data_IF_202616718167
#
_entry.id   IF_202616718167
#
_cell.length_a   1.000
_cell.length_b   1.000
_cell.length_c   1.000
_cell.angle_alpha   90.00
_cell.angle_beta   90.00
_cell.angle_gamma   90.00
#
_symmetry.space_group_name_H-M   'P 1'
#
loop_
_entity.id
_entity.type
_entity.pdbx_description
1 polymer ?
#
# COMPACT_ATOMS: atom_id res chain seq x y z
N UNK A 1 -20.00 5.88 1.28
CA UNK A 1 -19.26 6.97 0.69
C UNK A 1 -19.03 7.76 2.57
N UNK A 2 -20.46 8.16 3.18
CA UNK A 2 -20.10 8.36 4.31
C UNK A 2 -18.59 7.58 5.40
N UNK A 3 -18.75 6.42 5.77
CA UNK A 3 -18.24 5.79 6.22
C UNK A 3 -16.28 5.60 5.86
N UNK A 4 -16.29 6.42 4.88
CA UNK A 4 -15.10 6.79 4.14
C UNK A 4 -14.47 7.77 4.09
N UNK A 5 -15.78 8.57 4.10
CA UNK A 5 -15.40 10.18 4.62
C UNK A 5 -15.15 10.50 5.81
N UNK A 6 -15.49 10.24 6.89
CA UNK A 6 -15.03 10.00 8.09
C UNK A 6 -14.07 9.44 8.70
N UNK A 7 -13.69 8.44 8.14
CA UNK A 7 -12.25 7.16 8.46
C UNK A 7 -11.00 8.80 7.75
N UNK A 8 -11.10 9.17 6.75
CA UNK A 8 -10.34 9.99 6.32
C UNK A 8 -10.36 11.15 7.16
N UNK A 9 -11.36 12.03 7.92
CA UNK A 9 -11.69 12.70 8.37
C UNK A 9 -10.96 12.64 10.12
N UNK A 10 -10.99 11.23 10.73
CA UNK A 10 -10.69 10.66 11.16
C UNK A 10 -9.16 10.35 11.68
N UNK A 11 -8.27 10.36 10.52
CA UNK A 11 -6.79 10.76 9.84
C UNK A 11 -6.41 11.87 9.74
N UNK A 12 -7.34 12.65 9.98
CA UNK A 12 -6.95 14.06 9.45
C UNK A 12 -6.64 14.65 8.13
N UNK A 13 -6.99 14.11 7.44
CA UNK A 13 -7.07 13.86 5.91
C UNK A 13 -7.90 14.99 5.07
N UNK A 14 -7.49 15.96 4.00
CA UNK A 14 -8.11 16.76 3.45
C UNK A 14 -9.06 15.77 2.78
N UNK A 15 -10.24 16.58 2.54
CA UNK A 15 -11.81 15.94 1.80
C UNK A 15 -11.76 16.92 0.70
N UNK A 16 -11.74 16.87 -0.57
CA UNK A 16 -12.75 17.65 -1.48
C UNK A 16 -13.64 16.53 -2.26
N UNK A 17 -14.52 17.92 -2.61
CA UNK A 17 -15.75 17.08 -3.31
C UNK A 17 -15.67 17.43 -4.87
N UNK A 18 -15.44 16.43 -5.57
CA UNK A 18 -15.94 16.62 -7.12
C UNK A 18 -17.27 15.65 -7.46
N UNK A 19 -17.99 16.81 -7.98
CA UNK A 19 -19.01 15.88 -8.70
C UNK A 19 -18.68 15.38 -10.24
N UNK A 20 -19.07 14.25 -10.26
CA UNK A 20 -18.79 13.18 -11.65
C UNK A 20 -19.67 13.11 -12.20
N UNK A 21 -20.20 12.59 -13.73
CA UNK A 21 -20.83 12.35 -14.67
C UNK A 21 -22.12 13.52 -14.76
N UNK A 22 -21.63 14.69 -15.13
CA UNK A 22 -22.54 15.66 -15.46
C UNK A 22 -22.66 15.56 -16.99
N UNK A 23 -22.36 14.49 -17.79
CA UNK A 23 -22.56 14.64 -19.50
C UNK A 23 -24.00 13.81 -19.14
N UNK A 24 -24.48 12.89 -18.03
CA UNK A 24 -25.85 12.14 -17.96
C UNK A 24 -26.90 13.41 -17.79
N UNK A 25 -28.08 12.80 -18.72
CA UNK A 25 -28.88 13.55 -18.89
C UNK A 25 -30.30 13.79 -17.75
N UNK A 26 -29.68 13.10 -16.27
CA UNK A 26 -30.32 12.75 -15.45
C UNK A 26 -29.35 13.17 -13.97
N UNK A 27 -28.55 13.98 -14.63
CA UNK A 27 -27.38 14.38 -13.55
C UNK A 27 -28.26 15.42 -12.59
N UNK A 28 -27.63 15.80 -11.78
CA UNK A 28 -28.60 17.12 -10.47
C UNK A 28 -27.02 17.60 -9.79
N UNK A 29 -26.45 18.04 -10.37
CA UNK A 29 -25.07 18.28 -9.49
C UNK A 29 -25.60 19.16 -8.35
N UNK A 30 -26.31 20.13 -8.49
CA UNK A 30 -26.95 20.99 -7.52
C UNK A 30 -27.46 20.55 -6.35
N UNK A 31 -28.22 19.32 -6.63
CA UNK A 31 -28.86 18.63 -5.25
C UNK A 31 -28.20 17.95 -5.25
N UNK A 32 -26.81 17.04 -5.64
CA UNK A 32 -25.52 16.44 -4.76
C UNK A 32 -24.70 17.42 -3.88
N UNK A 33 -24.61 18.67 -4.49
CA UNK A 33 -23.88 19.63 -3.89
C UNK A 33 -24.83 20.17 -2.16
N UNK A 34 -25.83 20.04 -2.15
CA UNK A 34 -26.71 20.44 -0.89
C UNK A 34 -26.73 19.09 -0.35
N UNK A 35 -27.45 18.27 -0.76
CA UNK A 35 -26.79 16.60 0.02
C UNK A 35 -25.60 16.53 0.60
N UNK A 36 -24.31 16.97 0.11
CA UNK A 36 -22.71 16.59 0.27
C UNK A 36 -22.94 17.64 1.45
N UNK A 37 -23.18 18.95 1.72
CA UNK A 37 -23.41 19.92 2.76
C UNK A 37 -24.26 19.95 3.63
N UNK A 38 -25.59 18.99 3.88
CA UNK A 38 -26.12 18.55 4.82
C UNK A 38 -26.21 17.49 5.21
N UNK A 39 -25.66 16.57 4.59
CA UNK A 39 -25.09 14.95 4.80
C UNK A 39 -23.70 15.03 5.85
N UNK A 40 -22.84 15.37 4.98
CA UNK A 40 -21.57 15.27 4.98
C UNK A 40 -21.06 16.38 5.83
N UNK A 41 -21.78 17.58 6.02
CA UNK A 41 -20.78 19.00 6.37
C UNK A 41 -20.04 19.25 6.17
N UNK A 42 -19.75 19.08 5.06
CA UNK A 42 -18.38 19.83 4.24
C UNK A 42 -18.96 20.91 3.19
N UNK A 43 -17.98 21.69 2.71
CA UNK A 43 -17.97 22.74 1.76
C UNK A 43 -18.46 22.11 0.49
N UNK A 44 -19.37 21.91 -0.05
CA UNK A 44 -19.17 21.49 -1.46
C UNK A 44 -19.66 22.69 -2.75
N UNK A 45 -20.17 23.94 -2.25
CA UNK A 45 -20.69 25.08 -3.21
C UNK A 45 -19.56 24.57 -4.76
N UNK A 46 -18.43 25.18 -4.14
CA UNK A 46 -17.00 25.46 -5.33
C UNK A 46 -16.93 24.22 -5.83
N UNK A 47 -17.33 22.44 -5.87
CA UNK A 47 -16.98 21.37 -5.71
C UNK A 47 -16.86 21.47 -7.56
N UNK A 48 -16.02 21.02 -8.32
CA UNK A 48 -15.89 21.04 -9.53
C UNK A 48 -16.65 19.87 -10.07
N UNK A 49 -17.78 20.35 -10.92
CA UNK A 49 -18.37 19.71 -12.11
C UNK A 49 -17.48 18.90 -13.38
N UNK A 50 -17.84 17.36 -13.26
CA UNK A 50 -16.98 17.15 -14.13
C UNK A 50 -17.16 16.04 -14.90
N UNK A 51 -16.97 16.01 -15.90
CA UNK A 51 -17.77 14.32 -17.06
C UNK A 51 -15.56 13.75 -17.14
N UNK A 52 -15.17 12.69 -16.28
CA UNK A 52 -14.54 11.84 -16.27
C UNK A 52 -14.67 10.80 -17.71
N UNK A 53 -15.64 10.86 -17.76
CA UNK A 53 -15.82 9.58 -19.07
C UNK A 53 -15.36 10.81 -20.25
N UNK A 54 -15.78 12.00 -20.44
CA UNK A 54 -15.28 12.78 -21.46
C UNK A 54 -14.35 13.94 -21.80
N UNK A 55 -14.07 13.76 -20.19
CA UNK A 55 -12.53 14.55 -19.79
C UNK A 55 -13.16 16.23 -19.77
N UNK A 56 -14.15 16.53 -19.68
CA UNK A 56 -15.17 18.05 -19.45
C UNK A 56 -14.60 18.11 -17.95
N UNK A 57 -13.83 19.38 -17.96
CA UNK A 57 -13.78 20.13 -16.57
C UNK A 57 -12.39 18.76 -15.95
N UNK A 58 -12.00 18.15 -16.15
CA UNK A 58 -10.84 17.45 -15.38
C UNK A 58 -9.76 17.95 -14.94
N UNK A 59 -9.61 19.22 -15.65
CA UNK A 59 -8.50 20.39 -15.98
C UNK A 59 -8.64 21.03 -14.19
N UNK A 60 -10.20 21.53 -14.27
CA UNK A 60 -10.47 22.23 -12.82
C UNK A 60 -10.19 21.35 -11.41
N UNK A 61 -10.30 20.34 -11.82
CA UNK A 61 -9.68 18.94 -10.08
C UNK A 61 -7.79 19.43 -9.96
N UNK A 62 -7.38 19.35 -10.87
CA UNK A 62 -6.06 19.32 -10.81
C UNK A 62 -5.93 20.47 -10.36
N UNK A 63 -5.94 21.63 -10.85
CA UNK A 63 -6.02 23.19 -10.25
C UNK A 63 -6.37 23.36 -8.70
N UNK A 64 -7.78 22.76 -8.59
CA UNK A 64 -7.94 22.62 -7.31
C UNK A 64 -7.19 22.13 -6.32
N UNK A 65 -6.67 20.88 -6.67
CA UNK A 65 -5.91 19.96 -5.64
C UNK A 65 -4.69 20.60 -5.47
N UNK A 66 -3.96 21.37 -6.60
CA UNK A 66 -2.59 22.11 -6.80
C UNK A 66 -2.94 23.68 -5.65
N UNK A 67 -4.10 24.23 -5.51
CA UNK A 67 -4.47 24.87 -4.92
C UNK A 67 -5.11 25.15 -3.20
N UNK A 68 -5.57 23.54 -3.22
CA UNK A 68 -6.29 23.71 -1.61
C UNK A 68 -5.88 22.67 -1.01
N UNK A 69 -4.95 21.59 -1.48
CA UNK A 69 -4.15 20.36 -1.06
C UNK A 69 -2.51 20.93 -0.90
N UNK A 70 -2.32 21.26 0.33
CA UNK A 70 -1.21 21.59 0.61
C UNK A 70 0.23 20.70 0.51
N UNK A 71 1.22 20.69 -0.03
CA UNK A 71 1.95 20.31 0.09
C UNK A 71 2.90 18.98 1.08
N UNK A 72 2.95 17.91 0.71
CA UNK A 72 3.48 17.17 2.28
C UNK A 72 4.33 17.99 2.80
N UNK A 73 4.72 17.64 4.10
CA UNK A 73 5.34 17.95 4.75
C UNK A 73 6.73 16.72 5.39
N UNK A 74 7.77 17.44 5.49
CA UNK A 74 9.18 16.49 6.13
C UNK A 74 10.16 17.31 6.07
N UNK A 75 11.04 17.58 6.14
CA UNK A 75 12.78 17.98 5.82
C UNK A 75 13.14 16.71 5.40
N UNK A 76 13.82 17.12 4.12
CA UNK A 76 14.88 16.01 3.14
C UNK A 76 16.33 15.94 4.20
N UNK A 77 16.32 17.05 4.61
CA UNK A 77 17.68 16.91 5.51
C UNK A 77 17.86 16.12 7.11
N UNK A 78 16.77 15.79 7.90
CA UNK A 78 16.51 14.74 8.57
C UNK A 78 17.12 13.59 8.31
N UNK A 79 17.31 12.70 9.48
CA UNK A 79 17.53 11.54 9.48
C UNK A 79 16.12 10.55 9.00
N UNK A 80 16.49 9.60 7.51
CA UNK A 80 15.79 9.03 6.97
C UNK A 80 14.69 8.14 7.83
N UNK A 81 13.60 8.78 7.52
CA UNK A 81 12.03 7.85 7.73
C UNK A 81 11.25 7.58 6.58
N UNK A 82 11.34 6.36 6.22
CA UNK A 82 10.14 5.75 4.87
C UNK A 82 9.60 4.65 5.72
N UNK A 83 8.24 4.97 5.33
CA UNK A 83 7.64 4.13 5.70
C UNK A 83 7.30 2.78 4.77
N UNK A 84 7.33 1.70 5.04
CA UNK A 84 6.91 0.91 3.76
C UNK A 84 5.05 0.36 3.86
N UNK A 85 4.35 0.92 2.22
CA UNK A 85 3.61 0.56 2.49
C UNK A 85 3.42 -1.32 1.47
N UNK A 86 3.82 -1.40 1.06
CA UNK A 86 3.87 -2.60 0.59
C UNK A 86 5.05 -2.99 0.03
N UNK A 87 5.31 -4.34 -0.40
CA UNK A 87 6.67 -5.12 -1.30
C UNK A 87 6.10 -6.07 -2.16
N UNK A 88 7.05 -6.18 -3.27
CA UNK A 88 6.93 -7.11 -4.54
C UNK A 88 8.42 -7.61 -4.34
N UNK A 89 8.14 -9.48 -4.75
CA UNK A 89 9.33 -10.17 -4.92
C UNK A 89 9.71 -10.36 -6.57
N UNK A 90 10.48 -9.26 -6.95
CA UNK A 90 11.03 -9.75 -8.49
C UNK A 90 12.26 -10.78 -8.80
N UNK A 91 12.31 -11.78 -9.39
CA UNK A 91 13.21 -12.96 -10.10
C UNK A 91 14.60 -12.15 -10.29
N UNK A 92 14.65 -10.83 -11.09
CA UNK A 92 15.94 -9.88 -11.10
C UNK A 92 16.15 -8.81 -9.89
N UNK A 93 15.77 -8.41 -9.81
CA UNK A 93 15.31 -7.33 -8.61
C UNK A 93 15.88 -7.47 -7.41
N UNK A 94 15.30 -8.78 -7.07
CA UNK A 94 15.04 -9.08 -5.40
C UNK A 94 13.68 -8.42 -4.98
N UNK A 95 13.54 -8.51 -3.34
CA UNK A 95 12.62 -7.76 -3.03
C UNK A 95 12.97 -5.73 -3.33
N UNK A 96 11.51 -5.29 -3.91
CA UNK A 96 11.06 -4.51 -4.31
C UNK A 96 10.15 -3.79 -3.58
N UNK A 97 10.98 -2.84 -2.44
CA UNK A 97 10.34 -2.08 -1.17
C UNK A 97 9.51 -0.64 -2.10
N UNK A 98 8.28 -0.73 -1.79
CA UNK A 98 7.52 -0.05 -2.36
C UNK A 98 7.12 1.39 -0.77
N UNK A 99 7.17 2.53 -0.57
CA UNK A 99 7.48 3.30 0.78
C UNK A 99 7.40 4.79 0.39
N UNK A 100 6.95 5.41 1.31
CA UNK A 100 6.55 6.85 1.34
C UNK A 100 8.07 7.37 2.46
N UNK A 101 8.10 8.10 1.61
CA UNK A 101 9.91 8.58 2.61
C UNK A 101 9.18 9.90 3.36
N UNK A 102 8.93 9.86 4.91
CA UNK A 102 8.29 10.79 5.86
C UNK A 102 9.72 12.00 5.69
N UNK A 103 10.55 11.68 6.28
CA UNK A 103 11.66 12.57 6.56
C UNK A 103 13.13 11.79 5.53
N UNK A 104 13.97 13.38 5.86
CA UNK A 104 15.46 12.60 4.98
C UNK A 104 15.47 12.40 3.62
N UNK A 105 16.19 11.77 3.32
CA UNK A 105 16.23 11.48 1.42
C UNK A 105 17.55 9.89 1.64
N UNK A 106 16.91 9.32 0.59
CA UNK A 106 17.43 8.10 0.11
C UNK A 106 18.37 8.04 -0.99
N UNK A 107 19.61 7.72 -1.16
CA UNK A 107 20.04 7.47 -2.59
C UNK A 107 20.53 5.73 -3.11
N UNK A 108 20.59 6.04 -4.27
CA UNK A 108 21.97 4.73 -4.47
C UNK A 108 22.80 4.96 -3.52
N UNK A 109 23.54 3.22 -3.11
CA UNK A 109 24.36 3.29 -1.97
C UNK A 109 24.16 3.74 -0.71
N UNK A 110 22.91 4.13 -0.39
CA UNK A 110 22.27 3.98 1.20
C UNK A 110 22.39 3.04 1.61
N UNK A 111 23.11 2.75 2.89
CA UNK A 111 22.99 1.80 3.85
C UNK A 111 21.43 2.00 5.00
N UNK A 112 20.61 0.99 4.29
CA UNK A 112 19.60 1.14 4.97
C UNK A 112 19.50 0.13 6.29
N UNK A 113 18.69 0.14 7.10
CA UNK A 113 18.14 -0.46 8.14
C UNK A 113 16.27 -0.71 7.97
N UNK A 114 16.19 -1.82 8.52
CA UNK A 114 14.38 -2.28 8.58
C UNK A 114 14.50 -1.80 10.32
N UNK A 115 13.72 -1.24 10.72
CA UNK A 115 13.33 -0.71 12.36
C UNK A 115 12.85 -1.89 13.20
N UNK A 116 11.72 -2.40 12.59
CA UNK A 116 10.64 -3.98 13.29
C UNK A 116 11.78 -4.68 12.87
N UNK A 117 12.91 -5.51 11.28
CA UNK A 117 12.78 -6.50 11.51
C UNK A 117 14.52 -6.80 12.00
N UNK A 118 14.72 -5.43 11.96
CA UNK A 118 16.59 -5.54 11.82
C UNK A 118 17.63 -5.58 10.71
N UNK A 119 16.75 -6.42 9.84
CA UNK A 119 17.52 -6.43 8.29
C UNK A 119 17.85 -5.06 8.10
N UNK A 120 19.25 -5.30 7.46
CA UNK A 120 20.09 -4.38 6.76
C UNK A 120 19.83 -4.64 5.64
N UNK A 121 20.47 -3.81 4.34
CA UNK A 121 21.06 -3.81 3.20
C UNK A 121 21.42 -2.43 2.64
N UNK A 122 21.70 -2.24 1.46
CA UNK A 122 22.69 -1.35 0.34
C UNK A 122 22.03 -1.11 -0.62
N UNK A 123 21.56 -0.07 -0.63
CA UNK A 123 20.30 0.56 -1.80
C UNK A 123 21.36 0.79 -3.38
N UNK A 124 20.70 -0.23 -4.11
CA UNK A 124 21.08 -0.76 -5.49
C UNK A 124 20.03 0.67 -6.08
N UNK A 125 18.52 0.74 -6.41
CA UNK A 125 18.00 1.67 -7.19
C UNK A 125 17.35 2.10 -6.17
N UNK A 126 16.62 3.67 -6.96
CA UNK A 126 15.80 4.06 -6.43
C UNK A 126 14.53 4.68 -7.36
N UNK A 127 13.33 4.96 -6.86
CA UNK A 127 12.52 5.53 -8.46
C UNK A 127 11.18 5.45 -7.91
N UNK A 128 10.29 5.90 -8.60
CA UNK A 128 8.95 6.79 -8.61
C UNK A 128 8.17 5.80 -9.69
N UNK A 129 7.02 5.81 -9.71
CA UNK A 129 5.63 4.93 -9.81
C UNK A 129 5.74 6.14 -11.46
N UNK A 130 5.53 5.16 -12.80
CA UNK A 130 4.81 5.90 -13.68
C UNK A 130 3.55 5.13 -14.11
N UNK A 131 3.10 5.58 -15.15
CA UNK A 131 1.84 4.91 -15.88
C UNK A 131 2.25 3.07 -16.55
N UNK A 132 2.31 2.24 -15.34
CA UNK A 132 3.10 0.60 -15.26
C UNK A 132 4.09 0.29 -15.96
N UNK A 133 4.71 1.66 -15.12
CA UNK A 133 6.13 1.24 -15.13
C UNK A 133 6.90 1.46 -13.98
N UNK A 134 8.28 1.23 -13.74
CA UNK A 134 9.48 1.90 -12.67
C UNK A 134 9.94 2.73 -13.40
N UNK A 135 10.29 3.95 -12.84
CA UNK A 135 10.98 4.97 -13.19
C UNK A 135 12.34 5.23 -12.15
N UNK A 136 13.48 4.99 -12.68
CA UNK A 136 14.43 5.09 -11.96
C UNK A 136 14.58 6.87 -11.32
N UNK A 137 14.92 7.08 -10.06
CA UNK A 137 15.56 8.41 -9.94
C UNK A 137 16.93 8.44 -9.45
N UNK A 138 17.35 9.58 -9.42
CA UNK A 138 18.98 10.03 -8.31
C UNK A 138 18.70 9.41 -7.14
N UNK A 139 17.20 10.10 -6.31
CA UNK A 139 16.78 9.95 -4.94
C UNK A 139 15.18 10.46 -4.66
N UNK A 140 15.16 9.95 -3.34
CA UNK A 140 13.89 10.06 -3.52
C UNK A 140 13.92 10.93 -2.01
N UNK A 141 13.15 11.79 -1.84
CA UNK A 141 13.03 12.49 -0.68
C UNK A 141 11.88 13.51 0.37
N UNK A 142 11.69 13.55 1.55
CA UNK A 142 10.72 13.67 2.29
C UNK A 142 9.53 14.18 1.30
N UNK A 143 8.60 13.46 1.84
CA UNK A 143 6.91 13.74 0.65
C UNK A 143 6.97 13.06 -0.30
N UNK A 144 7.94 11.95 -0.73
CA UNK A 144 8.03 11.74 -2.27
C UNK A 144 7.42 10.27 -1.72
N UNK A 145 6.82 9.29 -2.70
CA UNK A 145 6.45 7.80 -2.36
C UNK A 145 7.12 7.05 -3.74
N UNK A 146 7.50 5.71 -3.86
CA UNK A 146 8.41 5.56 -4.50
C UNK A 146 9.00 4.14 -4.16
N UNK A 147 9.99 3.65 -4.93
CA UNK A 147 10.47 2.03 -4.36
C UNK A 147 11.74 1.97 -4.39
N UNK A 148 12.32 1.31 -3.20
CA UNK A 148 13.77 0.71 -3.74
C UNK A 148 13.92 -0.48 -3.41
N UNK A 149 15.08 -1.08 -4.29
CA UNK A 149 15.80 -1.85 -4.35
C UNK A 149 16.84 -1.76 -3.88
N UNK A 150 17.17 -3.57 -3.11
CA UNK A 150 18.25 -3.34 -2.52
C UNK A 150 18.40 -5.10 -2.30
N UNK A 151 19.53 -5.14 -1.74
CA UNK A 151 20.61 -6.58 -1.76
C UNK A 151 19.47 -7.23 -0.96
N UNK A 152 18.24 -7.25 -0.59
CA UNK A 152 17.09 -8.16 0.56
C UNK A 152 16.87 -9.63 -0.18
N UNK A 153 17.32 -10.66 0.29
CA UNK A 153 17.43 -11.92 -0.52
C UNK A 153 16.19 -12.29 0.57
N UNK A 154 15.67 -11.85 1.26
CA UNK A 154 14.33 -12.50 1.97
C UNK A 154 13.36 -11.14 2.16
N UNK A 155 11.87 -11.69 1.40
CA UNK A 155 10.57 -11.03 1.75
C UNK A 155 10.58 -10.30 3.16
N UNK A 156 10.54 -11.52 3.93
CA UNK A 156 10.55 -11.73 5.49
C UNK A 156 11.27 -10.57 6.07
N UNK A 157 12.22 -10.11 5.35
CA UNK A 157 12.88 -8.85 6.09
C UNK A 157 12.20 -8.01 6.14
N UNK A 158 11.41 -7.47 5.10
CA UNK A 158 10.35 -6.61 4.76
C UNK A 158 9.03 -6.26 4.86
N UNK A 159 8.74 -5.69 6.16
CA UNK A 159 7.33 -6.23 6.42
C UNK A 159 6.61 -4.62 6.29
N UNK A 160 5.22 -4.68 5.51
CA UNK A 160 4.61 -3.81 5.38
C UNK A 160 4.03 -2.64 6.80
N UNK A 161 4.36 -1.93 7.15
CA UNK A 161 4.31 -0.79 8.07
C UNK A 161 6.13 -0.75 9.28
N UNK A 162 7.03 -1.32 8.31
CA UNK A 162 8.31 -0.95 9.10
C UNK A 162 8.63 0.69 8.74
N UNK A 163 9.58 0.47 9.54
CA UNK A 163 10.08 1.99 8.86
C UNK A 163 11.74 1.34 8.60
N UNK A 164 12.10 2.35 7.37
CA UNK A 164 13.13 2.76 6.77
C UNK A 164 13.88 3.66 7.14
N UNK A 165 15.58 3.26 7.43
CA UNK A 165 16.16 4.52 8.17
C UNK A 165 17.78 4.04 7.68
N UNK A 166 18.46 5.05 7.62
CA UNK A 166 20.07 5.53 7.14
C UNK A 166 20.64 4.68 8.59
N UNK A 167 21.40 3.72 8.29
CA UNK A 167 22.70 2.54 8.90
C UNK A 167 23.12 3.82 9.71
N UNK A 168 23.90 4.51 9.46
CA UNK A 168 24.97 5.51 9.68
C UNK A 168 24.04 6.36 10.17
N UNK A 169 22.99 6.92 10.16
CA UNK A 169 22.29 8.32 10.71
C UNK A 169 20.48 7.69 10.84
N UNK A 170 20.36 6.49 11.66
CA UNK A 170 19.28 6.58 11.92
C UNK A 170 18.50 7.27 12.67
N UNK A 171 17.04 7.26 12.46
CA UNK A 171 15.94 7.95 13.48
C UNK A 171 15.63 7.36 14.48
N UNK A 172 15.26 8.22 15.55
CA UNK A 172 15.37 8.09 16.91
C UNK A 172 13.88 7.15 17.21
N UNK A 173 12.78 7.36 16.30
CA UNK A 173 11.66 6.59 16.61
C UNK A 173 11.27 5.85 15.36
N UNK A 174 10.46 5.04 15.57
CA UNK A 174 9.99 4.19 13.88
C UNK A 174 8.98 4.97 13.72
N UNK A 175 8.37 5.06 12.32
CA UNK A 175 6.86 5.50 11.94
C UNK A 175 5.50 4.62 12.51
N UNK A 176 4.92 5.70 12.59
CA UNK A 176 3.40 4.62 13.06
C UNK A 176 2.78 3.87 11.78
N UNK A 177 3.47 2.33 12.05
CA UNK A 177 3.12 1.38 11.33
C UNK A 177 1.28 1.01 11.07
N UNK A 178 1.27 0.37 9.69
CA UNK A 178 -0.26 -0.20 9.98
C UNK A 178 -0.77 -0.73 11.04
N UNK A 179 -2.05 -1.00 11.39
CA UNK A 179 -2.67 -2.21 12.20
C UNK A 179 -2.08 -3.31 11.83
N UNK A 180 -2.35 -4.28 12.28
CA UNK A 180 -2.08 -5.42 11.32
C UNK A 180 -3.78 -5.82 12.05
N UNK A 181 -4.30 -5.90 10.05
CA UNK A 181 -6.07 -6.97 9.97
C UNK A 181 -5.51 -8.24 10.46
N UNK A 182 -6.49 -8.60 11.03
CA UNK A 182 -7.15 -9.72 11.45
C UNK A 182 -7.51 -10.20 10.42
N UNK A 183 -7.56 -12.05 10.43
CA UNK A 183 -8.17 -12.62 9.48
C UNK A 183 -9.56 -13.00 9.59
N UNK A 184 -10.80 -12.86 9.06
CA UNK A 184 -12.14 -12.90 9.12
C UNK A 184 -12.06 -14.54 8.80
N UNK A 185 -11.71 -14.99 7.49
CA UNK A 185 -11.94 -16.39 7.43
C UNK A 185 -11.43 -16.75 7.50
N UNK A 186 -11.13 -18.20 8.05
CA UNK A 186 -10.39 -19.21 8.30
C UNK A 186 -10.31 -20.94 7.47
N UNK A 187 -9.45 -21.31 6.44
CA UNK A 187 -9.83 -22.87 5.86
C UNK A 187 -8.33 -23.53 6.40
N UNK A 188 -8.68 -24.77 6.40
CA UNK A 188 -7.50 -25.33 6.28
C UNK A 188 -7.17 -25.93 4.56
N UNK A 189 -6.06 -25.65 4.17
CA UNK A 189 -5.69 -26.01 2.95
C UNK A 189 -4.84 -27.19 2.92
N UNK A 190 -5.15 -28.07 2.01
CA UNK A 190 -4.52 -29.48 2.47
C UNK A 190 -3.72 -29.33 1.00
N UNK A 191 -2.08 -30.82 0.86
CA UNK A 191 -2.14 -30.98 -0.33
C UNK A 191 -2.94 -31.65 -0.81
N UNK A 192 -2.65 -31.42 -2.55
CA UNK A 192 -3.54 -32.02 -3.62
C UNK A 192 -3.18 -33.62 -4.04
N UNK A 193 -4.07 -34.68 -4.47
CA UNK A 193 -3.31 -35.58 -4.96
C UNK A 193 -1.83 -36.17 -5.58
N UNK A 194 -1.12 -36.41 -4.88
CA UNK A 194 0.41 -36.12 -5.36
C UNK A 194 1.40 -35.54 -4.76
N UNK A 195 1.14 -34.20 -4.37
CA UNK A 195 1.80 -33.16 -4.06
C UNK A 195 2.06 -33.76 -2.21
N UNK A 196 3.32 -33.34 -2.30
CA UNK A 196 4.03 -33.06 -0.67
C UNK A 196 3.65 -32.10 -0.34
N UNK A 197 3.37 -32.26 1.21
CA UNK A 197 3.33 -31.33 2.04
C UNK A 197 4.45 -30.20 2.14
N UNK A 198 5.89 -30.64 2.02
CA UNK A 198 6.37 -29.26 1.81
C UNK A 198 6.26 -28.42 0.58
N UNK A 199 5.83 -29.06 -0.22
CA UNK A 199 5.34 -28.20 -1.75
C UNK A 199 4.45 -27.14 -1.76
N UNK A 200 3.78 -27.60 -0.90
CA UNK A 200 2.28 -26.71 -0.53
C UNK A 200 3.01 -25.50 0.43
N UNK A 201 3.61 -26.05 1.07
CA UNK A 201 4.00 -25.01 2.06
C UNK A 201 5.12 -23.72 1.31
N UNK A 202 6.14 -24.34 0.41
CA UNK A 202 6.68 -23.45 -0.58
C UNK A 202 5.99 -22.65 -1.07
N UNK A 203 5.08 -22.98 -1.66
CA UNK A 203 3.54 -22.90 -2.27
C UNK A 203 3.32 -21.72 -1.99
N UNK A 204 2.79 -21.15 -0.38
CA UNK A 204 2.19 -20.79 0.61
C UNK A 204 3.26 -19.74 0.58
N UNK A 205 4.63 -20.23 1.27
CA UNK A 205 5.42 -19.54 1.40
C UNK A 205 5.39 -18.01 0.13
N UNK A 206 5.38 -18.29 -1.09
CA UNK A 206 5.71 -18.13 -2.38
C UNK A 206 4.48 -16.43 -2.62
N UNK A 207 3.05 -17.31 -2.20
CA UNK A 207 1.89 -16.33 -1.94
C UNK A 207 2.00 -15.09 -0.88
N UNK A 208 2.58 -15.64 0.07
CA UNK A 208 2.96 -14.59 1.18
C UNK A 208 3.71 -13.35 0.98
N UNK A 209 4.82 -13.64 0.07
CA UNK A 209 5.72 -12.81 -0.54
C UNK A 209 5.09 -11.63 -1.20
N UNK A 210 3.93 -12.03 -1.90
CA UNK A 210 2.61 -11.24 -2.90
C UNK A 210 1.79 -10.50 -2.03
N UNK A 211 1.35 -11.05 -0.87
CA UNK A 211 0.43 -10.92 -0.21
C UNK A 211 0.65 -11.12 1.62
N UNK A 212 1.15 -9.79 2.12
CA UNK A 212 1.33 -9.24 3.26
C UNK A 212 0.09 -9.60 4.07
N UNK A 213 -1.18 -10.04 3.43
CA UNK A 213 -2.39 -10.09 4.31
C UNK A 213 -2.44 -11.90 5.07
N UNK A 214 -1.67 -12.71 3.88
CA UNK A 214 -1.77 -14.41 3.89
C UNK A 214 -1.76 -14.49 4.96
N UNK A 215 -1.98 -15.18 5.67
CA UNK A 215 -1.16 -16.19 6.93
C UNK A 215 -2.11 -17.26 7.11
N UNK A 216 -0.50 -17.82 7.21
CA UNK A 216 -0.86 -19.44 7.73
C UNK A 216 -0.29 -19.56 8.30
N UNK A 217 -0.29 -20.99 9.37
CA UNK A 217 0.09 -22.06 10.05
C UNK A 217 -0.11 -23.58 10.00
N UNK A 218 1.33 -24.30 10.56
CA UNK A 218 0.75 -25.78 10.12
C UNK A 218 -0.25 -26.44 11.24
N UNK A 219 -0.88 -26.99 10.71
CA UNK A 219 -2.48 -27.49 11.13
C UNK A 219 -2.46 -29.41 11.10
N UNK A 220 -2.86 -30.04 12.05
CA UNK A 220 -2.95 -31.55 11.89
C UNK A 220 -4.54 -32.05 11.87
N UNK A 221 -5.21 -32.38 11.02
CA UNK A 221 -5.93 -33.36 10.56
C UNK A 221 -6.09 -34.32 11.44
N UNK A 222 -6.78 -35.12 12.45
CA UNK A 222 -7.18 -36.75 12.24
C UNK A 222 -7.40 -37.11 11.30
N UNK A 223 -8.04 -36.75 10.38
CA UNK A 223 -9.23 -37.44 9.06
C UNK A 223 -8.25 -37.19 8.12
N UNK A 224 -7.84 -36.20 7.93
CA UNK A 224 -6.84 -35.72 6.67
C UNK A 224 -5.47 -35.34 6.40
N UNK A 225 -4.76 -35.65 7.49
CA UNK A 225 -3.38 -35.72 7.83
C UNK A 225 -2.62 -34.19 8.20
N UNK A 226 -1.79 -33.79 7.65
CA UNK A 226 -1.24 -32.54 7.62
C UNK A 226 -1.61 -31.63 6.63
N UNK A 227 -1.70 -29.98 6.65
CA UNK A 227 -2.29 -29.49 6.72
C UNK A 227 -1.48 -28.29 7.05
N UNK A 228 -1.88 -26.56 6.66
CA UNK A 228 -2.01 -25.42 6.62
C UNK A 228 -3.33 -24.53 6.82
N UNK A 229 -3.47 -24.20 7.69
CA UNK A 229 -4.46 -23.41 8.62
C UNK A 229 -4.00 -22.01 8.01
N UNK A 230 -4.23 -21.65 7.14
CA UNK A 230 -5.07 -19.95 6.59
C UNK A 230 -5.96 -19.21 6.51
N UNK A 231 -5.14 -18.12 6.97
CA UNK A 231 -6.30 -16.53 7.18
C UNK A 231 -6.63 -15.88 6.08
N UNK A 232 -7.85 -15.43 5.96
CA UNK A 232 -7.96 -14.57 4.76
C UNK A 232 -8.48 -13.45 5.43
N UNK A 233 -8.62 -12.26 4.79
CA UNK A 233 -9.16 -11.67 5.05
C UNK A 233 -11.09 -11.29 4.77
N UNK A 234 -11.28 -11.84 3.61
CA UNK A 234 -12.80 -12.46 3.62
C UNK A 234 -12.79 -13.27 2.26
N UNK A 235 -14.14 -13.85 1.85
CA UNK A 235 -14.64 -14.87 0.43
C UNK A 235 -13.59 -14.17 -0.28
N UNK A 236 -13.67 -13.25 -0.84
CA UNK A 236 -13.21 -12.38 -2.13
C UNK A 236 -11.33 -13.20 -1.75
N UNK A 237 -10.79 -12.81 -0.96
CA UNK A 237 -9.53 -12.50 -0.63
C UNK A 237 -9.62 -14.49 -1.26
N UNK A 238 -9.68 -15.39 -0.13
CA UNK A 238 -9.53 -16.81 -0.47
C UNK A 238 -9.92 -16.94 -1.83
N UNK A 239 -11.26 -16.78 -2.44
CA UNK A 239 -11.01 -17.03 -3.98
C UNK A 239 -9.87 -16.78 -4.54
N UNK A 240 -9.02 -15.28 -4.60
CA UNK A 240 -7.87 -14.75 -5.02
C UNK A 240 -6.88 -15.79 -4.76
N UNK A 241 -6.78 -16.26 -3.72
CA UNK A 241 -5.68 -17.07 -3.64
C UNK A 241 -5.99 -18.19 -3.73
N UNK A 242 -7.06 -18.86 -4.23
CA UNK A 242 -6.93 -20.16 -4.66
C UNK A 242 -7.10 -20.31 -5.96
N UNK A 243 -7.59 -19.22 -7.10
CA UNK A 243 -6.82 -19.03 -8.45
C UNK A 243 -5.35 -18.71 -8.71
N UNK A 244 -4.85 -17.60 -8.03
CA UNK A 244 -3.28 -17.57 -7.79
C UNK A 244 -2.34 -19.41 -7.53
N UNK A 245 -2.88 -20.39 -7.11
CA UNK A 245 -2.37 -21.38 -6.42
C UNK A 245 -2.60 -22.40 -8.10
N UNK A 246 -3.78 -22.15 -8.77
CA UNK A 246 -3.59 -23.03 -9.86
C UNK A 246 -2.42 -22.79 -10.58
#
# INVERSE_FOLDING_TARGET
>A
TLANVYLALDHDLDVMPVINKIDLPSAEPERVIEEIEDVIGIEAHDAPRISAKTGQNVDQVLEQIVKKIPAPKGDPKAPLQALIFDSVYDSYKGVIIFCRIKEGTVRKGTPIKMMATGAEADVVEVGYFGAGQFIPCDELSAGMVGYITGSIKNVKDTRVGDTVTDQNNPCAEPLPGYKKVQSMVYCGLYPADGAKYPDLRDALEKLQLNDASLQFEPETSIALGFCFRCGFLGLLHLEIIQERRS
#
